data_IF_940029030472
#
_entry.id   IF_940029030472
#
_cell.length_a   1.000
_cell.length_b   1.000
_cell.length_c   1.000
_cell.angle_alpha   90.00
_cell.angle_beta   90.00
_cell.angle_gamma   90.00
#
_symmetry.space_group_name_H-M   'P 1'
#
loop_
_entity.id
_entity.type
_entity.pdbx_description
1 polymer ?
#
# COMPACT_ATOMS: atom_id res chain seq x y z
N UNK A 1 28.97 6.21 53.57
CA UNK A 1 27.53 5.92 54.92
C UNK A 1 26.55 5.38 53.72
N UNK A 2 27.02 4.39 53.21
CA UNK A 2 26.36 2.76 53.32
C UNK A 2 24.59 3.08 54.15
N UNK A 3 23.74 2.63 53.17
CA UNK A 3 23.31 1.26 53.48
C UNK A 3 23.01 0.49 52.13
N UNK A 4 23.52 -0.89 51.89
CA UNK A 4 22.44 -1.87 51.03
C UNK A 4 21.76 -2.32 51.55
N UNK A 5 20.36 -2.96 50.80
CA UNK A 5 20.25 -4.23 51.22
C UNK A 5 18.90 -4.59 50.65
N UNK A 6 18.29 -5.35 49.64
CA UNK A 6 18.11 -7.37 49.66
C UNK A 6 16.48 -7.43 49.59
N UNK A 7 16.65 -7.92 48.62
CA UNK A 7 15.50 -8.69 49.02
C UNK A 7 15.29 -10.13 48.74
N UNK A 8 15.76 -10.60 49.90
CA UNK A 8 16.06 -12.66 49.60
C UNK A 8 14.54 -13.21 49.58
N UNK A 9 14.27 -14.12 48.71
CA UNK A 9 13.65 -15.22 48.78
C UNK A 9 13.96 -16.43 47.84
N UNK A 10 14.64 -17.43 48.38
CA UNK A 10 14.65 -18.85 47.66
C UNK A 10 13.99 -19.47 48.27
N UNK A 11 13.45 -20.42 47.23
CA UNK A 11 12.81 -22.20 47.66
C UNK A 11 11.85 -21.94 48.20
N UNK A 12 11.16 -22.92 46.87
CA UNK A 12 10.13 -24.09 46.99
C UNK A 12 10.13 -25.23 45.74
N UNK A 13 10.79 -25.76 45.36
CA UNK A 13 10.51 -26.80 45.29
C UNK A 13 9.23 -27.77 44.95
N UNK A 14 8.64 -28.57 44.18
CA UNK A 14 8.32 -29.68 44.26
C UNK A 14 7.97 -30.03 42.76
N UNK A 15 8.87 -31.28 42.60
CA UNK A 15 8.53 -33.11 42.01
C UNK A 15 7.91 -32.62 40.23
N UNK A 16 9.25 -32.79 39.81
CA UNK A 16 8.76 -34.16 38.89
C UNK A 16 8.53 -35.20 38.92
N UNK A 17 7.56 -35.78 38.10
CA UNK A 17 7.46 -37.30 37.67
C UNK A 17 7.40 -37.66 36.89
N UNK A 18 8.02 -38.47 35.04
CA UNK A 18 7.55 -38.69 34.74
C UNK A 18 6.93 -40.19 34.53
N UNK A 19 6.32 -40.54 33.18
CA UNK A 19 6.08 -41.82 32.46
C UNK A 19 4.97 -41.83 31.28
N UNK A 20 5.91 -42.61 30.32
CA UNK A 20 5.24 -43.02 29.62
C UNK A 20 4.85 -42.13 27.66
N UNK A 21 5.75 -42.43 26.93
CA UNK A 21 5.57 -42.76 25.09
C UNK A 21 4.20 -43.73 25.18
N UNK A 22 3.44 -43.76 24.08
CA UNK A 22 2.82 -44.54 23.43
C UNK A 22 1.30 -44.30 23.09
N UNK A 23 1.07 -43.78 21.74
CA UNK A 23 0.28 -43.72 20.63
C UNK A 23 0.63 -43.27 19.19
N UNK A 24 1.16 -43.69 18.51
CA UNK A 24 0.79 -43.45 17.15
C UNK A 24 0.05 -43.86 16.68
N UNK A 25 -0.95 -42.62 16.11
CA UNK A 25 -2.04 -42.51 16.29
C UNK A 25 -2.58 -41.47 14.90
N UNK A 26 -2.21 -42.49 13.67
CA UNK A 26 -2.79 -42.02 12.78
C UNK A 26 -2.37 -40.50 11.82
N UNK A 27 -1.49 -40.61 11.18
CA UNK A 27 -0.89 -39.17 9.81
C UNK A 27 -2.32 -39.08 9.05
N UNK A 28 -3.22 -38.52 9.34
CA UNK A 28 -4.87 -37.80 8.07
C UNK A 28 -3.76 -37.03 7.34
N UNK A 29 -3.41 -37.56 6.10
CA UNK A 29 -2.79 -36.86 5.22
C UNK A 29 -4.24 -36.10 4.25
N UNK A 30 -4.56 -35.42 5.00
CA UNK A 30 -5.52 -34.47 4.55
C UNK A 30 -4.88 -33.35 3.16
N UNK A 31 -5.41 -34.24 2.04
CA UNK A 31 -5.06 -33.15 0.73
C UNK A 31 -5.88 -31.89 0.84
N UNK A 32 -4.83 -30.74 1.39
CA UNK A 32 -5.34 -29.50 1.13
C UNK A 32 -4.66 -28.94 -0.37
N UNK A 33 -6.54 -29.01 -1.24
CA UNK A 33 -6.72 -28.12 -2.03
C UNK A 33 -6.00 -26.93 -1.91
N UNK A 34 -4.84 -26.22 -2.27
CA UNK A 34 -4.35 -24.99 -2.42
C UNK A 34 -4.63 -24.36 -3.50
N UNK A 35 -6.23 -24.16 -3.62
CA UNK A 35 -6.76 -23.52 -4.63
C UNK A 35 -5.98 -21.85 -4.50
N UNK A 36 -5.01 -21.75 -5.50
CA UNK A 36 -4.43 -20.87 -6.46
C UNK A 36 -5.00 -19.57 -5.52
N UNK A 37 -4.19 -18.70 -4.56
CA UNK A 37 -4.79 -17.37 -4.08
C UNK A 37 -4.13 -16.29 -5.30
N UNK A 38 -4.81 -16.13 -6.49
CA UNK A 38 -4.82 -14.86 -7.27
C UNK A 38 -4.52 -13.93 -6.14
N UNK A 39 -3.36 -13.68 -6.02
CA UNK A 39 -2.91 -13.02 -4.89
C UNK A 39 -3.34 -11.16 -5.21
N UNK A 40 -4.47 -10.81 -5.25
CA UNK A 40 -5.17 -9.00 -4.55
C UNK A 40 -4.03 -8.94 -3.96
N UNK A 41 -4.03 -7.28 -4.10
CA UNK A 41 -3.12 -6.12 -2.90
C UNK A 41 -3.49 -6.47 -1.27
N UNK A 42 -4.81 -7.13 -0.99
CA UNK A 42 -5.41 -7.68 0.17
C UNK A 42 -5.68 -8.79 0.59
N UNK A 43 -5.73 -9.28 1.90
CA UNK A 43 -5.92 -10.96 2.12
C UNK A 43 -7.46 -11.49 1.41
N UNK A 44 -7.20 -12.56 0.86
CA UNK A 44 -8.32 -12.94 0.66
C UNK A 44 -9.07 -14.07 1.93
N UNK A 45 -10.32 -13.66 2.91
CA UNK A 45 -10.49 -14.56 3.66
C UNK A 45 -12.10 -14.82 3.65
N UNK A 46 -12.70 -15.53 4.37
CA UNK A 46 -14.29 -15.93 4.99
C UNK A 46 -15.06 -14.49 5.14
N UNK A 47 -14.40 -13.69 5.93
CA UNK A 47 -14.51 -12.20 6.33
C UNK A 47 -14.75 -11.39 5.16
N UNK A 48 -13.90 -11.33 4.56
CA UNK A 48 -13.99 -10.27 2.91
C UNK A 48 -15.75 -9.92 2.64
N UNK A 49 -15.58 -8.99 2.14
CA UNK A 49 -16.85 -8.59 1.47
C UNK A 49 -17.46 -9.08 0.80
N UNK A 50 -18.83 -8.97 -0.51
CA UNK A 50 -19.19 -9.49 -1.64
C UNK A 50 -17.73 -8.90 -2.47
N UNK A 51 -17.61 -7.78 -2.97
CA UNK A 51 -16.74 -6.84 -4.17
C UNK A 51 -15.61 -7.86 -3.51
N UNK A 52 -14.92 -7.77 -2.34
CA UNK A 52 -13.43 -8.56 -2.54
C UNK A 52 -13.41 -9.95 -2.81
N UNK A 53 -14.76 -10.82 -2.40
CA UNK A 53 -14.58 -11.95 -3.34
C UNK A 53 -14.84 -12.19 -4.36
N UNK A 54 -15.40 -11.48 -4.92
CA UNK A 54 -15.30 -11.17 -6.88
C UNK A 54 -14.31 -10.54 -7.14
N UNK A 55 -13.24 -10.07 -6.33
CA UNK A 55 -11.49 -9.46 -7.21
C UNK A 55 -10.92 -11.11 -6.66
N UNK A 56 -10.96 -11.36 -5.77
CA UNK A 56 -10.69 -12.83 -4.60
C UNK A 56 -10.43 -13.94 -6.05
N UNK A 57 -11.61 -13.83 -7.04
CA UNK A 57 -12.31 -14.77 -7.63
C UNK A 57 -11.28 -14.65 -9.10
N UNK A 58 -11.36 -13.58 -9.35
CA UNK A 58 -10.76 -12.73 -10.80
C UNK A 58 -9.65 -12.56 -11.04
N UNK A 59 -8.89 -12.94 -11.63
CA UNK A 59 -7.24 -13.21 -12.14
C UNK A 59 -6.93 -11.50 -12.42
N UNK A 60 -8.28 -10.93 -13.26
CA UNK A 60 -8.06 -9.83 -13.93
C UNK A 60 -8.78 -8.75 -13.54
N UNK A 61 -9.48 -8.76 -12.46
CA UNK A 61 -9.69 -7.84 -11.25
C UNK A 61 -8.57 -7.82 -10.17
N UNK A 62 -8.03 -9.06 -10.13
CA UNK A 62 -6.67 -8.89 -9.02
C UNK A 62 -5.72 -7.99 -9.63
N UNK A 63 -5.31 -8.38 -11.44
CA UNK A 63 -3.81 -7.08 -12.08
C UNK A 63 -4.84 -5.50 -11.80
N UNK A 64 -6.21 -5.17 -11.93
CA UNK A 64 -6.74 -4.18 -11.77
C UNK A 64 -6.22 -3.54 -10.34
N UNK A 65 -6.81 -4.55 -9.37
CA UNK A 65 -6.10 -4.00 -7.93
C UNK A 65 -4.41 -3.51 -7.54
N UNK A 66 -3.82 -4.38 -8.12
CA UNK A 66 -2.29 -4.04 -8.59
C UNK A 66 -1.90 -2.78 -9.00
N UNK A 67 -2.90 -2.56 -10.31
CA UNK A 67 -2.50 -1.27 -11.04
C UNK A 67 -3.00 0.06 -10.35
N UNK A 68 -4.49 0.26 -9.12
CA UNK A 68 -4.82 0.77 -8.27
C UNK A 68 -3.78 1.08 -7.29
N UNK A 69 -2.94 0.15 -6.80
CA UNK A 69 -2.12 0.05 -6.03
C UNK A 69 -0.86 1.17 -6.50
N UNK A 70 -0.15 0.67 -7.32
CA UNK A 70 0.71 1.69 -8.23
C UNK A 70 0.21 2.97 -8.48
N UNK A 71 -1.05 3.55 -8.90
CA UNK A 71 -1.34 4.70 -9.58
C UNK A 71 -1.62 5.71 -8.16
N UNK A 72 -2.11 4.82 -7.05
CA UNK A 72 -2.46 5.55 -5.94
C UNK A 72 -0.78 5.98 -5.44
N UNK A 73 0.46 5.30 -5.30
CA UNK A 73 1.17 5.53 -5.11
C UNK A 73 1.96 6.69 -5.61
N UNK A 74 2.15 6.58 -7.01
CA UNK A 74 2.58 7.68 -7.65
C UNK A 74 1.81 9.21 -7.30
N UNK A 75 0.00 9.11 -7.15
CA UNK A 75 -0.90 10.22 -7.05
C UNK A 75 0.04 10.73 -5.22
N UNK A 76 -0.03 9.38 -4.60
CA UNK A 76 0.24 10.27 -3.17
C UNK A 76 2.20 10.17 -2.98
N UNK A 77 2.67 10.16 -3.71
CA UNK A 77 4.43 11.12 -4.28
C UNK A 77 4.19 12.18 -4.46
N UNK A 78 3.34 12.99 -4.82
CA UNK A 78 3.00 14.02 -6.03
C UNK A 78 1.93 14.69 -5.81
N UNK A 79 1.14 14.34 -4.74
CA UNK A 79 0.42 15.31 -4.59
C UNK A 79 0.89 16.36 -3.28
N UNK A 80 0.11 17.51 -3.01
CA UNK A 80 0.83 18.83 -2.45
C UNK A 80 -0.50 18.47 -1.19
N UNK A 81 -1.57 17.37 -1.14
CA UNK A 81 -2.58 17.26 -0.22
C UNK A 81 -2.97 16.21 0.01
N UNK A 82 -1.79 15.19 0.99
CA UNK A 82 -1.95 13.35 1.19
C UNK A 82 -3.04 13.85 1.73
N UNK A 83 -3.58 14.45 2.77
CA UNK A 83 -4.49 14.05 3.57
C UNK A 83 -5.76 13.63 2.71
N UNK A 84 -6.46 14.84 1.90
CA UNK A 84 -7.48 14.87 1.03
C UNK A 84 -7.39 13.52 0.22
N UNK A 85 -6.15 12.95 -0.11
CA UNK A 85 -5.86 11.80 -1.33
C UNK A 85 -6.17 10.69 -0.22
N UNK A 86 -6.16 10.51 0.96
CA UNK A 86 -5.93 9.52 1.79
C UNK A 86 -7.51 9.25 2.30
N UNK A 87 -7.97 10.24 2.39
CA UNK A 87 -9.68 10.26 2.82
C UNK A 87 -10.52 9.87 1.69
N UNK A 88 -10.11 10.36 0.27
CA UNK A 88 -10.59 9.84 -0.85
C UNK A 88 -10.80 8.69 -0.94
N UNK A 89 -9.48 7.87 -0.86
CA UNK A 89 -8.56 6.53 -0.97
C UNK A 89 -10.01 5.61 -0.20
N UNK A 90 -10.11 5.89 1.04
CA UNK A 90 -11.25 4.94 1.88
C UNK A 90 -12.21 5.59 1.93
N UNK A 91 -13.00 6.78 1.18
CA UNK A 91 -14.28 6.86 1.08
C UNK A 91 -14.86 5.80 -0.36
N UNK A 92 -13.49 5.86 -1.33
CA UNK A 92 -14.10 5.38 -2.71
C UNK A 92 -13.75 3.76 -2.31
N UNK A 93 -13.04 3.47 -1.42
CA UNK A 93 -12.88 2.33 -1.35
C UNK A 93 -14.52 1.12 -0.52
N UNK A 94 -14.60 2.38 0.80
CA UNK A 94 -16.45 1.94 1.48
C UNK A 94 -16.89 1.68 0.57
N UNK A 95 -17.13 3.05 -0.56
CA UNK A 95 -18.12 2.54 -1.76
C UNK A 95 -18.35 1.59 -2.59
N UNK A 96 -16.96 0.80 -3.11
CA UNK A 96 -17.40 -0.50 -3.58
C UNK A 96 -17.60 -1.35 -3.02
N UNK A 97 -16.80 -1.58 -1.51
CA UNK A 97 -17.58 -2.34 -0.80
C UNK A 97 -18.97 -3.17 -0.30
N UNK A 98 -19.53 -0.85 -0.71
CA UNK A 98 -21.06 -1.66 -0.44
C UNK A 98 -22.12 -1.57 -1.70
N UNK A 99 -21.45 -0.73 -2.73
CA UNK A 99 -22.33 -1.34 -4.11
C UNK A 99 -21.98 -2.33 -4.67
N UNK A 100 -20.82 -2.35 -5.23
CA UNK A 100 -21.04 -3.73 -5.84
C UNK A 100 -21.05 -4.45 -5.72
N UNK A 101 -21.84 -5.93 -6.48
CA UNK A 101 -22.68 -7.02 -6.15
C UNK A 101 -21.62 -8.10 -7.21
N UNK A 102 -21.87 -7.09 -8.29
CA UNK A 102 -21.48 -7.81 -9.54
C UNK A 102 -19.67 -7.88 -10.30
N UNK A 103 -19.13 -8.40 -11.31
CA UNK A 103 -18.24 -8.32 -11.72
C UNK A 103 -18.23 -7.15 -12.56
N UNK A 104 -19.24 -6.48 -13.26
CA UNK A 104 -18.79 -5.97 -14.09
C UNK A 104 -18.92 -4.36 -13.47
N UNK A 105 -19.58 -4.00 -11.79
CA UNK A 105 -19.49 -3.07 -11.41
C UNK A 105 -18.03 -2.93 -10.76
N UNK A 106 -17.38 -3.94 -9.98
CA UNK A 106 -16.22 -3.82 -9.60
C UNK A 106 -14.68 -3.32 -10.49
N UNK A 107 -15.25 -4.27 -11.78
CA UNK A 107 -14.63 -3.63 -13.27
C UNK A 107 -14.38 -2.09 -13.37
N UNK A 108 -15.82 -1.35 -13.79
CA UNK A 108 -16.60 0.14 -14.00
C UNK A 108 -15.84 0.34 -12.64
N UNK A 109 -15.42 -0.06 -11.62
CA UNK A 109 -15.16 1.11 -10.39
C UNK A 109 -13.71 1.40 -10.55
N UNK A 110 -12.57 -0.13 -10.69
CA UNK A 110 -11.52 0.25 -10.69
C UNK A 110 -10.70 1.32 -12.02
N UNK A 111 -11.40 0.51 -13.12
CA UNK A 111 -11.40 1.50 -14.55
C UNK A 111 -11.64 2.72 -14.14
N UNK A 112 -12.94 3.29 -13.33
CA UNK A 112 -12.80 4.44 -13.24
C UNK A 112 -11.69 5.40 -12.18
N UNK A 113 -11.47 4.63 -11.08
CA UNK A 113 -10.72 5.00 -10.17
C UNK A 113 -8.77 5.41 -10.29
N UNK A 114 -8.76 3.86 -11.34
CA UNK A 114 -7.73 4.29 -11.47
C UNK A 114 -7.15 5.54 -12.28
N UNK A 115 -8.47 5.80 -13.47
CA UNK A 115 -8.27 7.08 -14.47
C UNK A 115 -8.58 8.44 -13.47
N UNK A 116 -8.91 8.26 -12.54
CA UNK A 116 -9.25 9.79 -11.45
C UNK A 116 -7.79 9.84 -11.17
N UNK A 117 -7.00 8.81 -10.18
CA UNK A 117 -5.77 8.46 -9.63
C UNK A 117 -4.62 9.25 -10.58
N UNK A 118 -4.48 8.57 -12.04
CA UNK A 118 -3.49 8.97 -12.93
C UNK A 118 -3.58 10.47 -13.15
N UNK A 119 -5.15 10.98 -13.38
CA UNK A 119 -5.23 12.59 -13.47
C UNK A 119 -4.97 13.54 -12.35
N UNK A 120 -5.50 12.73 -10.87
CA UNK A 120 -4.31 13.37 -9.80
C UNK A 120 -2.91 13.81 -10.16
N UNK A 121 -2.86 12.68 -10.64
CA UNK A 121 -0.98 12.26 -10.39
C UNK A 121 -0.17 13.25 -11.16
N UNK A 122 -0.99 13.57 -12.56
CA UNK A 122 -0.37 15.18 -13.64
C UNK A 122 -1.25 16.08 -13.45
N UNK A 123 -2.44 16.57 -12.91
CA UNK A 123 -2.40 17.57 -11.83
C UNK A 123 -1.48 17.62 -10.88
N UNK A 124 -1.03 17.13 -9.69
CA UNK A 124 0.01 17.19 -8.60
C UNK A 124 1.47 17.81 -9.41
N UNK A 125 1.81 16.92 -10.47
CA UNK A 125 3.03 16.95 -11.51
C UNK A 125 2.97 18.30 -11.99
N UNK A 126 1.99 19.11 -12.49
CA UNK A 126 1.84 20.08 -13.02
C UNK A 126 1.93 21.38 -11.96
N UNK A 127 1.03 21.30 -10.96
CA UNK A 127 1.37 22.21 -9.61
C UNK A 127 2.81 22.41 -9.36
N UNK A 128 3.46 21.06 -8.88
CA UNK A 128 4.61 21.72 -8.25
C UNK A 128 5.20 22.04 -9.02
N UNK A 129 5.33 21.73 -10.78
CA UNK A 129 6.27 23.15 -11.96
C UNK A 129 5.86 24.61 -11.80
N UNK A 130 4.63 24.69 -11.53
CA UNK A 130 3.97 26.10 -11.27
C UNK A 130 4.53 27.19 -10.30
N UNK A 131 4.87 25.65 -9.37
CA UNK A 131 5.11 26.49 -7.86
C UNK A 131 6.40 26.71 -7.98
N UNK A 132 7.43 25.79 -8.67
CA UNK A 132 8.72 25.96 -8.83
C UNK A 132 9.24 27.30 -9.53
N UNK A 133 8.56 27.58 -10.84
CA UNK A 133 8.76 28.13 -11.79
C UNK A 133 8.68 29.91 -11.01
N UNK A 134 7.37 29.72 -10.46
CA UNK A 134 6.71 30.46 -9.28
C UNK A 134 7.88 31.41 -8.38
N UNK A 135 8.23 30.52 -7.93
CA UNK A 135 9.52 30.49 -6.95
C UNK A 135 10.90 31.44 -7.89
N UNK A 136 10.82 30.65 -9.15
CA UNK A 136 12.11 30.94 -9.72
C UNK A 136 11.82 32.77 -10.09
N UNK A 137 10.63 32.85 -10.72
CA UNK A 137 10.18 34.23 -10.99
C UNK A 137 10.38 35.18 -9.84
N UNK A 138 10.50 34.65 -8.22
CA UNK A 138 10.84 35.70 -7.49
C UNK A 138 12.11 36.04 -7.53
N UNK A 139 13.01 35.07 -7.80
CA UNK A 139 14.35 35.34 -7.42
C UNK A 139 15.26 36.51 -8.16
N UNK A 140 14.52 37.34 -9.26
CA UNK A 140 15.01 38.54 -10.17
C UNK A 140 16.28 37.51 -10.95
N UNK A 141 16.29 36.46 -11.59
CA UNK A 141 17.71 36.05 -11.92
C UNK A 141 17.76 36.71 -13.48
N UNK A 142 18.99 36.27 -14.07
CA UNK A 142 18.95 36.70 -15.57
C UNK A 142 18.12 35.28 -15.93
N UNK A 143 17.24 35.54 -17.55
CA UNK A 143 16.51 34.63 -17.91
C UNK A 143 17.73 33.55 -18.09
N UNK A 144 19.06 33.55 -18.46
CA UNK A 144 20.05 32.46 -19.15
C UNK A 144 19.62 31.39 -17.77
N UNK A 145 20.24 32.56 -16.50
CA UNK A 145 20.15 31.70 -14.93
C UNK A 145 18.74 31.09 -14.41
N UNK A 146 17.73 31.30 -14.98
CA UNK A 146 16.48 30.71 -14.72
C UNK A 146 16.60 29.44 -15.70
N UNK A 147 16.94 29.23 -17.16
CA UNK A 147 16.70 28.54 -17.87
C UNK A 147 17.72 27.42 -17.69
N UNK A 148 18.87 27.80 -16.94
CA UNK A 148 19.95 26.82 -16.34
C UNK A 148 19.77 26.14 -15.24
N UNK A 149 18.60 26.79 -14.47
CA UNK A 149 18.07 26.12 -13.14
C UNK A 149 17.02 25.19 -13.77
N UNK A 150 15.95 25.12 -15.03
CA UNK A 150 15.14 24.60 -15.21
C UNK A 150 15.63 23.64 -15.96
N UNK A 151 16.80 23.62 -16.53
CA UNK A 151 17.16 22.44 -17.20
C UNK A 151 17.81 21.52 -16.50
N UNK A 152 18.83 22.29 -15.23
CA UNK A 152 19.41 21.09 -14.36
C UNK A 152 17.89 20.33 -13.06
N UNK A 153 16.96 21.05 -13.51
CA UNK A 153 15.74 20.35 -12.90
C UNK A 153 15.06 19.39 -13.47
N UNK A 154 14.96 20.17 -14.67
CA UNK A 154 14.42 18.27 -16.12
C UNK A 154 15.11 17.31 -15.82
N UNK A 155 16.70 17.54 -15.52
CA UNK A 155 17.45 16.34 -15.90
C UNK A 155 17.29 15.80 -14.65
N UNK A 156 17.22 16.66 -13.43
CA UNK A 156 16.71 15.35 -12.02
C UNK A 156 16.07 14.91 -11.70
N UNK A 157 14.94 15.48 -12.37
CA UNK A 157 13.58 14.40 -13.01
C UNK A 157 13.37 13.34 -13.73
N UNK A 158 14.10 13.23 -14.52
CA UNK A 158 14.67 12.22 -16.17
C UNK A 158 15.66 11.08 -15.27
N UNK A 159 16.30 11.58 -14.38
CA UNK A 159 17.20 10.80 -13.49
C UNK A 159 16.44 10.12 -12.63
N UNK A 160 15.99 10.46 -11.92
CA UNK A 160 14.46 9.86 -10.87
C UNK A 160 13.68 9.34 -11.45
N UNK A 161 13.39 9.34 -13.08
CA UNK A 161 12.31 8.36 -13.14
C UNK A 161 12.76 7.07 -13.82
N UNK A 162 13.88 7.07 -14.14
CA UNK A 162 14.32 6.22 -14.87
C UNK A 162 15.19 5.25 -13.76
N UNK A 163 15.40 5.62 -12.12
CA UNK A 163 15.86 4.62 -10.95
C UNK A 163 14.43 4.17 -10.23
N UNK A 164 13.48 4.79 -10.79
CA UNK A 164 12.10 4.18 -10.18
C UNK A 164 11.94 3.10 -11.07
N UNK A 165 12.16 2.70 -12.23
CA UNK A 165 11.69 1.81 -13.26
C UNK A 165 12.59 0.56 -13.30
N UNK A 166 13.45 0.53 -12.82
CA UNK A 166 14.35 -0.73 -12.15
C UNK A 166 13.95 -1.56 -10.70
#
# INVERSE_FOLDING_TARGET
>A
MSTLNTVFSRTLQRLTTPCALLSIGLLVAGATLAMDASAASFKCTSKSSASEKIVCKDPALSALDDRLAAAWQRAKDTTLDTAALEAARTHQWLWRQHNCTDQACVKSWYDRRIAELDADYEQAKQARRDAFDASLAGQNLAPSAADAVRKMKGESAANATTASAQ
#
